data_IF_169036685415
#
_entry.id   IF_169036685415
#
_cell.length_a   1.000
_cell.length_b   1.000
_cell.length_c   1.000
_cell.angle_alpha   90.00
_cell.angle_beta   90.00
_cell.angle_gamma   90.00
#
_symmetry.space_group_name_H-M   'P 1'
#
loop_
_entity.id
_entity.type
_entity.pdbx_description
1 polymer ?
#
# COMPACT_ATOMS: atom_id res chain seq x y z
N UNK A 1 -27.13 -25.27 -11.47
CA UNK A 1 -26.87 -24.52 -12.93
C UNK A 1 -25.66 -23.59 -13.26
N UNK A 2 -24.59 -23.99 -13.89
CA UNK A 2 -23.33 -23.02 -13.95
C UNK A 2 -23.65 -22.53 -15.43
N UNK A 3 -23.90 -21.82 -15.35
CA UNK A 3 -23.63 -20.44 -16.16
C UNK A 3 -22.52 -20.45 -17.53
N UNK A 4 -22.70 -20.44 -18.48
CA UNK A 4 -22.05 -21.09 -20.03
C UNK A 4 -20.89 -19.94 -19.59
N UNK A 5 -19.78 -20.60 -19.94
CA UNK A 5 -18.62 -19.58 -19.79
C UNK A 5 -18.47 -18.02 -21.08
N UNK A 6 -18.11 -17.33 -19.96
CA UNK A 6 -17.68 -16.35 -20.63
C UNK A 6 -15.77 -16.37 -20.65
N UNK A 7 -15.57 -17.02 -21.71
CA UNK A 7 -14.05 -17.10 -22.00
C UNK A 7 -13.94 -15.65 -22.35
N UNK A 8 -12.90 -15.37 -21.17
CA UNK A 8 -12.52 -13.83 -21.08
C UNK A 8 -11.01 -14.30 -22.66
N UNK A 9 -11.63 -13.29 -23.23
CA UNK A 9 -10.23 -13.54 -24.09
C UNK A 9 -9.04 -12.41 -23.57
N UNK A 10 -8.12 -12.45 -23.44
CA UNK A 10 -6.98 -11.83 -22.66
C UNK A 10 -6.41 -11.56 -23.93
N UNK A 11 -6.56 -10.05 -24.30
CA UNK A 11 -6.39 -9.21 -26.02
C UNK A 11 -4.78 -8.54 -25.19
N UNK A 12 -3.97 -8.34 -25.84
CA UNK A 12 -2.67 -7.52 -25.65
C UNK A 12 -2.78 -6.20 -25.59
N UNK A 13 -3.76 -5.54 -25.69
CA UNK A 13 -4.11 -4.02 -24.91
C UNK A 13 -4.80 -4.39 -23.32
N UNK A 14 -5.39 -5.52 -23.21
CA UNK A 14 -5.27 -5.43 -21.86
C UNK A 14 -4.57 -6.64 -20.81
N UNK A 15 -3.14 -6.94 -21.23
CA UNK A 15 -2.53 -7.37 -20.66
C UNK A 15 -1.80 -6.35 -20.56
N UNK A 16 -1.69 -5.84 -21.65
CA UNK A 16 -0.83 -4.03 -21.09
C UNK A 16 -0.99 -3.05 -20.13
N UNK A 17 -2.69 -3.02 -20.44
CA UNK A 17 -2.99 -1.65 -19.29
C UNK A 17 -3.12 -2.74 -17.61
N UNK A 18 -3.36 -4.19 -17.41
CA UNK A 18 -2.84 -5.02 -16.46
C UNK A 18 -1.40 -4.87 -15.72
N UNK A 19 -0.62 -4.99 -16.56
CA UNK A 19 1.11 -4.45 -16.51
C UNK A 19 0.76 -3.05 -16.02
N UNK A 20 0.74 -2.13 -16.72
CA UNK A 20 0.76 -0.83 -16.19
C UNK A 20 -0.09 -0.39 -14.84
N UNK A 21 -1.33 -0.91 -14.47
CA UNK A 21 -2.07 -1.07 -13.64
C UNK A 21 -1.17 -1.78 -12.13
N UNK A 22 -0.61 -2.75 -12.38
CA UNK A 22 0.16 -3.41 -11.01
C UNK A 22 1.66 -3.16 -11.36
N UNK A 23 2.15 -2.44 -12.17
CA UNK A 23 3.51 -1.42 -11.99
C UNK A 23 3.33 0.06 -11.12
N UNK A 24 1.75 0.54 -11.50
CA UNK A 24 1.53 1.62 -10.20
C UNK A 24 0.88 1.34 -8.81
N UNK A 25 0.23 0.35 -8.52
CA UNK A 25 -0.32 -0.42 -7.84
C UNK A 25 -0.49 -1.53 -6.79
N UNK A 26 0.59 -1.90 -7.60
CA UNK A 26 1.17 -3.75 -6.72
C UNK A 26 0.29 -4.39 -7.54
N UNK A 27 1.01 -6.34 -7.28
CA UNK A 27 -0.02 -7.36 -7.76
C UNK A 27 -0.80 -7.79 -6.34
N UNK A 28 -2.27 -7.26 -6.37
CA UNK A 28 -3.29 -7.70 -5.99
C UNK A 28 -4.60 -8.42 -6.49
N UNK A 29 -4.70 -9.70 -6.61
CA UNK A 29 -5.33 -10.28 -7.46
C UNK A 29 -6.79 -9.72 -7.56
N UNK A 30 -7.42 -10.13 -6.44
CA UNK A 30 -8.68 -9.75 -6.14
C UNK A 30 -8.86 -7.85 -7.16
N UNK A 31 -8.31 -6.76 -7.14
CA UNK A 31 -8.50 -5.55 -7.39
C UNK A 31 -8.07 -5.67 -9.00
N UNK A 32 -6.93 -6.62 -9.67
CA UNK A 32 -6.50 -7.02 -10.55
C UNK A 32 -7.74 -7.66 -11.42
N UNK A 33 -8.29 -8.55 -10.94
CA UNK A 33 -10.16 -9.01 -11.18
C UNK A 33 -10.72 -8.34 -11.37
N UNK A 34 -11.06 -7.18 -10.30
CA UNK A 34 -11.91 -6.14 -10.22
C UNK A 34 -11.33 -5.31 -11.27
N UNK A 35 -10.30 -4.78 -11.82
CA UNK A 35 -9.69 -3.62 -12.88
C UNK A 35 -9.75 -4.53 -14.04
N UNK A 36 -9.98 -5.85 -14.48
CA UNK A 36 -9.97 -6.36 -15.49
C UNK A 36 -12.00 -6.71 -15.57
N UNK A 37 -12.50 -6.26 -15.01
CA UNK A 37 -14.17 -6.73 -15.18
C UNK A 37 -13.75 -8.70 -15.12
N UNK A 38 -13.14 -8.88 -14.45
CA UNK A 38 -13.67 -10.68 -14.51
C UNK A 38 -13.97 -11.11 -12.94
N UNK A 39 -14.17 -12.26 -12.74
CA UNK A 39 -14.30 -13.02 -11.12
C UNK A 39 -12.98 -13.69 -11.07
N UNK A 40 -12.71 -13.76 -9.69
CA UNK A 40 -11.43 -13.94 -9.43
C UNK A 40 -11.09 -15.62 -9.79
N UNK A 41 -11.97 -16.54 -9.93
CA UNK A 41 -11.78 -17.49 -10.26
C UNK A 41 -11.45 -17.23 -11.92
N UNK A 42 -11.97 -16.40 -12.87
CA UNK A 42 -11.37 -16.93 -13.57
C UNK A 42 -9.74 -15.71 -14.28
N UNK A 43 -9.34 -14.70 -13.40
CA UNK A 43 -8.05 -14.32 -13.63
C UNK A 43 -7.43 -15.59 -13.34
N UNK A 44 -7.18 -16.59 -11.53
CA UNK A 44 -6.72 -17.50 -11.91
C UNK A 44 -6.62 -18.38 -12.83
N UNK A 45 -7.60 -18.72 -13.33
CA UNK A 45 -7.68 -19.31 -15.23
C UNK A 45 -6.83 -18.51 -15.81
N UNK A 46 -6.93 -17.46 -16.39
CA UNK A 46 -6.17 -17.10 -17.29
C UNK A 46 -5.01 -16.90 -16.94
N UNK A 47 -4.26 -16.79 -15.74
CA UNK A 47 -2.99 -16.86 -15.28
C UNK A 47 -2.78 -18.27 -15.30
N UNK A 48 -3.46 -19.01 -14.63
CA UNK A 48 -2.53 -20.41 -15.20
C UNK A 48 -2.39 -21.16 -16.80
N UNK A 49 -3.28 -20.67 -17.62
CA UNK A 49 -3.07 -20.73 -18.84
C UNK A 49 -2.06 -19.88 -19.31
N UNK A 50 -1.67 -18.56 -18.99
CA UNK A 50 -0.77 -18.00 -19.54
C UNK A 50 0.82 -17.68 -18.64
N UNK A 51 1.59 -17.89 -18.45
CA UNK A 51 2.27 -18.50 -17.79
C UNK A 51 3.59 -17.26 -17.68
N UNK A 52 3.76 -16.43 -18.92
CA UNK A 52 4.21 -15.08 -19.19
C UNK A 52 3.87 -14.36 -19.07
N UNK A 53 2.25 -13.91 -18.92
CA UNK A 53 2.00 -13.00 -18.69
C UNK A 53 1.93 -12.73 -16.94
N UNK A 54 1.76 -13.94 -16.14
CA UNK A 54 1.70 -14.04 -15.16
C UNK A 54 3.19 -13.40 -14.85
N UNK A 55 4.38 -13.82 -15.44
CA UNK A 55 5.63 -13.44 -15.19
C UNK A 55 5.78 -12.17 -15.05
N UNK A 56 5.26 -11.14 -16.33
CA UNK A 56 5.21 -9.90 -16.45
C UNK A 56 4.65 -9.05 -15.23
N UNK A 57 3.69 -9.98 -14.82
CA UNK A 57 2.85 -9.13 -13.81
C UNK A 57 3.65 -9.11 -12.47
N UNK A 58 4.65 -10.33 -11.93
CA UNK A 58 5.50 -10.33 -11.27
C UNK A 58 6.61 -9.50 -11.44
N UNK A 59 7.22 -9.14 -12.73
CA UNK A 59 7.62 -8.63 -12.78
C UNK A 59 7.62 -6.98 -12.26
N UNK A 60 6.43 -6.51 -12.75
CA UNK A 60 5.89 -5.37 -12.48
C UNK A 60 5.56 -4.73 -11.54
N UNK A 61 5.24 -5.97 -10.28
CA UNK A 61 5.19 -5.88 -8.57
C UNK A 61 6.33 -5.69 -7.99
N UNK A 62 7.58 -6.15 -8.81
CA UNK A 62 9.01 -5.95 -8.18
C UNK A 62 9.64 -4.38 -8.80
N UNK A 63 8.38 -3.77 -9.77
CA UNK A 63 8.85 -2.53 -10.02
C UNK A 63 8.33 -1.82 -9.01
N UNK A 64 6.98 -2.05 -8.96
CA UNK A 64 6.03 -1.00 -8.01
C UNK A 64 7.10 -1.42 -6.47
N UNK A 65 7.15 -2.74 -6.04
CA UNK A 65 8.09 -3.05 -4.87
C UNK A 65 9.66 -1.49 -4.80
N UNK A 66 9.96 -1.99 -5.63
CA UNK A 66 11.47 -0.88 -5.83
C UNK A 66 10.78 0.65 -5.79
N UNK A 67 9.99 1.26 -6.73
CA UNK A 67 9.61 2.79 -6.40
C UNK A 67 9.01 2.73 -4.98
N UNK A 68 7.72 1.95 -3.88
CA UNK A 68 7.92 2.18 -2.93
C UNK A 68 9.50 2.35 -2.31
N UNK A 69 10.22 1.50 -2.24
CA UNK A 69 11.29 1.18 -1.58
C UNK A 69 12.35 2.85 -1.79
N UNK A 70 11.97 3.35 -3.25
CA UNK A 70 12.98 4.49 -3.13
C UNK A 70 12.19 5.83 -2.61
N UNK A 71 11.04 5.84 -2.82
CA UNK A 71 10.07 6.68 -1.93
C UNK A 71 10.46 7.02 -0.50
N UNK A 72 10.24 5.63 -0.10
CA UNK A 72 10.97 5.55 1.73
C UNK A 72 12.08 6.24 1.99
N UNK A 73 12.92 5.66 1.39
CA UNK A 73 14.38 6.09 0.97
C UNK A 73 14.67 7.48 1.20
N UNK A 74 13.40 8.17 0.29
CA UNK A 74 13.69 9.83 0.22
C UNK A 74 13.16 10.28 1.04
N UNK A 75 11.67 10.06 1.80
CA UNK A 75 11.49 10.38 2.95
C UNK A 75 11.57 10.38 3.76
N UNK A 76 12.34 9.14 4.41
CA UNK A 76 12.85 8.96 5.70
C UNK A 76 14.20 7.67 5.93
N UNK A 77 14.78 8.61 5.17
CA UNK A 77 15.97 8.22 4.79
C UNK A 77 16.57 7.24 6.37
N UNK A 78 16.83 8.14 7.47
CA UNK A 78 16.13 7.67 8.83
C UNK A 78 15.94 6.07 9.31
N UNK A 79 15.02 5.61 8.65
CA UNK A 79 14.11 4.46 8.97
C UNK A 79 15.22 3.08 8.26
N UNK A 80 15.82 4.01 6.91
CA UNK A 80 16.62 3.02 5.99
C UNK A 80 18.26 2.61 7.11
N UNK A 81 18.57 3.60 7.02
CA UNK A 81 19.77 3.46 7.89
C UNK A 81 19.87 2.64 9.56
N UNK A 82 18.38 3.05 9.98
CA UNK A 82 18.18 2.01 11.65
C UNK A 82 18.24 0.50 11.00
N UNK A 83 17.60 -0.16 9.97
CA UNK A 83 17.08 -1.15 9.37
C UNK A 83 18.30 -2.15 9.01
N UNK A 84 19.35 -1.16 8.52
CA UNK A 84 20.64 -1.45 7.67
C UNK A 84 21.77 -1.73 9.16
N UNK A 85 21.55 -0.52 10.03
CA UNK A 85 22.65 -0.16 11.23
C UNK A 85 22.14 -0.44 12.34
N UNK A 86 21.53 -1.68 12.31
CA UNK A 86 20.55 -1.47 13.86
C UNK A 86 21.62 -1.67 15.19
N UNK A 87 22.94 -1.48 15.08
CA UNK A 87 23.58 -2.13 16.14
C UNK A 87 24.40 -0.67 16.28
N UNK A 88 24.34 0.36 15.52
CA UNK A 88 24.70 1.95 15.73
C UNK A 88 23.80 2.62 15.51
N UNK A 89 22.52 2.46 15.46
CA UNK A 89 21.30 3.03 16.05
C UNK A 89 20.69 2.57 16.98
N UNK A 90 21.12 1.99 17.98
CA UNK A 90 20.70 1.62 19.37
C UNK A 90 19.39 2.54 19.52
N UNK A 91 18.40 1.52 20.19
CA UNK A 91 16.97 2.08 20.01
C UNK A 91 17.09 2.86 21.59
N UNK A 92 17.38 4.31 21.48
CA UNK A 92 16.87 5.33 22.46
C UNK A 92 16.30 6.51 21.96
N UNK A 93 15.23 5.92 20.96
CA UNK A 93 14.14 6.68 21.00
C UNK A 93 13.09 6.05 21.10
N UNK A 94 12.85 6.07 22.70
CA UNK A 94 11.46 6.70 22.97
C UNK A 94 10.69 7.58 22.29
N UNK A 95 10.52 7.50 20.91
CA UNK A 95 9.20 8.97 20.35
C UNK A 95 8.54 9.57 21.56
N UNK A 96 9.34 10.58 22.07
CA UNK A 96 8.48 11.20 23.29
C UNK A 96 6.99 11.43 22.82
N UNK A 97 5.95 10.62 23.13
CA UNK A 97 5.01 10.78 23.20
C UNK A 97 4.92 10.34 25.16
N UNK A 98 5.87 11.34 25.45
CA UNK A 98 5.16 11.42 26.79
C UNK A 98 3.84 11.77 26.90
N UNK A 99 2.59 10.66 27.66
CA UNK A 99 1.37 10.48 27.49
C UNK A 99 0.73 11.92 28.30
N UNK A 100 2.10 11.87 29.54
CA UNK A 100 1.69 13.06 30.70
C UNK A 100 1.59 14.35 29.93
N UNK A 101 2.19 14.72 29.07
CA UNK A 101 2.83 16.33 28.60
C UNK A 101 1.32 16.44 27.72
N UNK A 102 0.63 15.23 26.68
CA UNK A 102 -0.01 15.68 25.30
C UNK A 102 -1.24 15.17 26.14
N UNK A 103 -1.32 14.64 27.60
CA UNK A 103 -2.60 15.02 28.46
C UNK A 103 -2.83 16.32 28.89
N UNK A 104 -1.53 16.53 29.69
CA UNK A 104 -1.54 18.57 29.82
C UNK A 104 -2.03 19.44 29.06
N UNK A 105 -1.42 18.92 27.45
CA UNK A 105 -1.85 19.86 26.55
C UNK A 105 -3.32 20.08 26.33
N UNK A 106 -4.06 18.71 26.00
CA UNK A 106 -5.29 18.84 26.05
C UNK A 106 -5.94 19.23 27.02
N UNK A 107 -5.83 18.91 28.19
CA UNK A 107 -6.01 19.87 29.36
C UNK A 107 -6.18 21.50 29.05
N UNK A 108 -4.92 22.17 29.23
CA UNK A 108 -4.72 23.39 29.07
C UNK A 108 -5.66 23.82 27.95
N UNK A 109 -6.26 23.35 26.76
CA UNK A 109 -6.57 23.35 25.60
C UNK A 109 -8.43 23.75 25.78
N UNK A 110 -8.66 22.48 26.67
CA UNK A 110 -10.12 22.19 27.52
C UNK A 110 -10.55 23.49 28.32
N UNK A 111 -9.45 23.61 29.06
CA UNK A 111 -9.67 24.63 30.10
C UNK A 111 -9.98 26.18 29.46
N UNK A 112 -8.77 26.50 28.85
CA UNK A 112 -8.79 27.99 27.88
C UNK A 112 -10.18 27.98 27.23
N UNK A 113 -10.58 26.64 26.61
CA UNK A 113 -11.81 26.87 26.33
C UNK A 113 -12.93 27.03 27.14
N UNK A 114 -12.96 26.73 28.20
CA UNK A 114 -14.35 26.58 28.96
C UNK A 114 -14.35 27.74 30.26
N UNK A 115 -13.00 28.73 29.58
CA UNK A 115 -12.95 29.86 30.75
C UNK A 115 -13.35 31.15 29.97
N UNK A 116 -13.90 31.24 28.93
CA UNK A 116 -14.28 32.40 27.77
C UNK A 116 -16.03 32.10 27.47
N UNK A 117 -16.29 31.53 27.77
CA UNK A 117 -18.18 31.19 28.20
C UNK A 117 -18.30 31.82 29.70
N UNK A 118 -17.22 32.17 30.42
CA UNK A 118 -18.28 32.61 31.62
C UNK A 118 -18.30 34.01 31.87
N UNK A 119 -17.26 34.89 31.04
CA UNK A 119 -17.55 36.08 31.05
C UNK A 119 -17.83 36.73 29.87
N UNK A 120 -19.09 36.42 29.48
CA UNK A 120 -19.86 38.00 28.91
C UNK A 120 -21.46 37.48 28.58
#
# INVERSE_FOLDING_TARGET
MATPGITFELTEESKQHAVKYVEESGLYKNRLADFLGISRPTLDKVLDENPDFFTLLKRSDAVFCKSLIDIVKKKNPFFILRTKYRDEFNDVFSIGFDAQSEIQRVKEILESRTSKHIEH
#
